data_IF_501022727807
#
_entry.id   IF_501022727807
#
_cell.length_a   1.000
_cell.length_b   1.000
_cell.length_c   1.000
_cell.angle_alpha   90.00
_cell.angle_beta   90.00
_cell.angle_gamma   90.00
#
_symmetry.space_group_name_H-M   'P 1'
#
loop_
_entity.id
_entity.type
_entity.pdbx_description
1 polymer ?
#
# COMPACT_ATOMS: atom_id res chain seq x y z
N UNK A 1 -9.29 -21.01 6.60
CA UNK A 1 -9.83 -20.68 5.55
C UNK A 1 -9.42 -19.17 4.84
N UNK A 2 -10.96 -18.58 5.70
CA UNK A 2 -11.36 -16.85 5.67
C UNK A 2 -9.50 -16.15 5.61
N UNK A 3 -9.21 -15.99 6.80
CA UNK A 3 -7.98 -15.26 6.93
C UNK A 3 -6.67 -15.70 6.19
N UNK A 4 -6.58 -16.71 5.31
CA UNK A 4 -5.22 -16.92 4.61
C UNK A 4 -6.15 -16.63 3.40
N UNK A 5 -7.01 -16.44 2.86
CA UNK A 5 -7.27 -15.98 1.98
C UNK A 5 -7.76 -13.90 1.72
N UNK A 6 -7.77 -13.68 2.80
CA UNK A 6 -7.36 -12.25 3.35
C UNK A 6 -6.05 -11.95 3.12
N UNK A 7 -5.08 -12.54 4.01
CA UNK A 7 -3.87 -12.46 3.43
C UNK A 7 -3.48 -12.21 2.12
N UNK A 8 -3.59 -13.57 1.31
CA UNK A 8 -3.11 -13.51 0.02
C UNK A 8 -3.37 -12.66 -0.75
N UNK A 9 -4.86 -12.21 -1.02
CA UNK A 9 -5.45 -11.35 -1.36
C UNK A 9 -4.79 -10.01 -1.32
N UNK A 10 -4.49 -9.71 0.46
CA UNK A 10 -4.29 -8.21 0.93
C UNK A 10 -2.94 -7.97 0.18
N UNK A 11 -2.10 -8.85 0.42
CA UNK A 11 -0.25 -8.63 0.26
C UNK A 11 -0.50 -8.82 -1.69
N UNK A 12 -1.13 -9.21 -2.48
CA UNK A 12 -1.25 -9.05 -3.63
C UNK A 12 -1.99 -7.49 -4.07
N UNK A 13 -2.91 -6.70 -3.83
CA UNK A 13 -3.88 -5.70 -3.93
C UNK A 13 -3.17 -5.01 -3.83
N UNK A 14 -2.74 -4.68 -2.24
CA UNK A 14 -2.30 -3.38 -2.01
C UNK A 14 -0.72 -3.04 -2.36
N UNK A 15 0.19 -3.76 -2.92
CA UNK A 15 1.14 -3.54 -3.33
C UNK A 15 0.47 -3.26 -4.94
N UNK A 16 -0.38 -3.65 -6.08
CA UNK A 16 -0.63 -3.50 -7.15
C UNK A 16 -1.45 -1.77 -6.91
N UNK A 17 -1.96 -1.82 -6.19
CA UNK A 17 -2.48 -0.33 -6.06
C UNK A 17 -1.70 0.53 -5.36
N UNK A 18 -0.78 0.50 -4.70
CA UNK A 18 -0.03 1.62 -4.24
C UNK A 18 0.94 2.11 -5.60
N UNK A 19 0.99 0.79 -6.61
CA UNK A 19 1.97 1.07 -7.90
C UNK A 19 0.74 1.61 -8.94
N UNK A 20 -0.03 1.59 -8.72
CA UNK A 20 -1.07 2.58 -9.55
C UNK A 20 -1.61 3.73 -8.77
N UNK A 21 -1.41 3.97 -7.68
CA UNK A 21 -1.22 5.45 -6.92
C UNK A 21 -0.05 6.09 -7.32
N UNK A 22 0.82 5.63 -7.62
CA UNK A 22 2.44 5.90 -7.95
C UNK A 22 2.56 6.53 -9.23
N UNK A 23 2.10 5.78 -10.13
CA UNK A 23 1.76 5.79 -11.87
C UNK A 23 0.97 7.26 -11.69
N UNK A 24 -0.14 7.21 -11.32
CA UNK A 24 -1.27 8.45 -10.55
C UNK A 24 -0.57 9.68 -10.40
N UNK A 25 0.22 9.59 -9.27
CA UNK A 25 0.34 11.04 -8.46
C UNK A 25 1.65 11.44 -9.33
N UNK A 26 2.69 10.47 -10.48
CA UNK A 26 3.36 11.03 -11.35
C UNK A 26 3.03 12.18 -12.53
N UNK A 27 1.38 11.76 -12.98
CA UNK A 27 1.11 12.20 -13.61
C UNK A 27 0.03 13.69 -13.29
N UNK A 28 0.14 13.72 -12.01
CA UNK A 28 -0.29 14.63 -11.74
C UNK A 28 0.07 16.04 -11.64
N UNK A 29 0.19 16.86 -12.29
CA UNK A 29 0.37 18.37 -13.09
C UNK A 29 -0.07 19.36 -11.84
N UNK A 30 -0.97 18.81 -11.02
CA UNK A 30 -1.44 20.14 -10.44
C UNK A 30 -0.96 19.75 -9.14
N UNK A 31 -0.08 19.07 -8.34
CA UNK A 31 0.67 18.63 -7.25
C UNK A 31 1.89 19.14 -7.05
N UNK A 32 2.32 20.40 -6.35
CA UNK A 32 3.82 20.61 -5.61
C UNK A 32 4.53 19.41 -5.67
N UNK A 33 6.21 19.39 -5.63
CA UNK A 33 6.72 17.95 -5.53
C UNK A 33 6.88 17.47 -4.02
N UNK A 34 6.69 18.32 -3.38
CA UNK A 34 6.74 18.23 -2.07
C UNK A 34 5.25 17.45 -1.36
N UNK A 35 4.70 17.83 -2.30
CA UNK A 35 2.77 17.22 -1.62
C UNK A 35 3.29 15.85 -2.61
N UNK A 36 3.62 15.62 -3.64
CA UNK A 36 3.90 13.77 -4.23
C UNK A 36 5.05 13.30 -3.41
N UNK A 37 5.99 13.97 -2.83
CA UNK A 37 6.97 13.25 -2.09
C UNK A 37 6.32 12.53 -0.72
N UNK A 38 5.28 13.20 -0.14
CA UNK A 38 4.57 12.81 1.40
C UNK A 38 3.54 12.14 0.64
N UNK A 39 2.85 11.72 -0.52
CA UNK A 39 1.91 10.94 -0.71
C UNK A 39 2.78 9.86 -0.96
N UNK A 40 3.84 9.63 -1.86
CA UNK A 40 4.73 8.78 -2.18
C UNK A 40 5.33 7.90 -0.89
N UNK A 41 5.62 8.54 -0.13
CA UNK A 41 5.83 7.79 1.70
C UNK A 41 4.53 7.66 2.43
N UNK A 42 3.77 8.07 2.39
CA UNK A 42 2.44 7.38 2.84
C UNK A 42 1.99 6.22 2.28
N UNK A 43 2.06 6.23 0.81
CA UNK A 43 1.51 5.32 -0.06
C UNK A 43 2.59 3.68 0.05
N UNK A 44 3.59 3.86 0.66
CA UNK A 44 4.77 3.02 0.96
C UNK A 44 4.29 2.31 2.12
N UNK A 45 3.68 2.61 3.70
CA UNK A 45 3.20 2.60 4.69
C UNK A 45 1.91 1.62 3.97
N UNK A 46 1.17 2.25 3.54
CA UNK A 46 -0.36 1.63 2.99
C UNK A 46 0.19 0.55 2.68
N UNK A 47 0.55 0.52 1.28
CA UNK A 47 0.68 -0.55 0.40
C UNK A 47 1.77 -1.64 0.87
N UNK A 48 2.19 -1.26 1.89
CA UNK A 48 3.21 -2.63 2.70
C UNK A 48 2.37 -3.02 3.84
N UNK A 49 1.07 -2.61 4.37
CA UNK A 49 0.18 -2.63 5.35
C UNK A 49 0.51 -4.07 6.12
N UNK A 50 -0.20 -4.66 4.64
CA UNK A 50 -0.29 -6.38 4.53
C UNK A 50 0.91 -7.30 5.12
N UNK A 51 1.92 -6.79 4.68
CA UNK A 51 2.96 -7.58 4.63
C UNK A 51 3.84 -7.52 6.33
N UNK A 52 3.54 -5.76 6.31
CA UNK A 52 3.95 -5.50 8.13
C UNK A 52 3.07 -6.72 9.15
N UNK A 53 1.53 -6.66 8.86
CA UNK A 53 0.67 -7.30 9.74
C UNK A 53 0.91 -8.67 9.84
N UNK A 54 1.63 -9.57 8.53
CA UNK A 54 1.97 -10.91 8.80
C UNK A 54 3.89 -10.71 9.32
N UNK A 55 4.25 -9.90 9.30
CA UNK A 55 5.58 -9.91 9.46
C UNK A 55 6.16 -9.21 11.40
N UNK A 56 4.68 -8.68 11.79
CA UNK A 56 4.76 -7.79 13.01
C UNK A 56 3.80 -8.19 14.10
N UNK A 57 3.10 -8.61 13.69
CA UNK A 57 1.66 -9.08 14.18
C UNK A 57 0.70 -10.43 14.28
N UNK A 58 1.40 -11.41 14.14
CA UNK A 58 1.29 -12.98 13.86
C UNK A 58 -0.01 -12.73 12.57
N UNK A 59 0.05 -12.21 11.43
CA UNK A 59 -0.82 -12.05 10.67
C UNK A 59 -2.29 -12.26 10.98
N UNK A 60 -2.22 -11.50 12.19
CA UNK A 60 -3.93 -10.31 12.08
C UNK A 60 -3.88 -9.61 11.53
N UNK A 61 -4.46 -9.73 10.32
CA UNK A 61 -5.56 -8.65 9.94
C UNK A 61 -6.54 -7.83 10.63
N UNK A 62 -6.89 -6.70 10.46
CA UNK A 62 -7.88 -6.08 10.96
C UNK A 62 -9.10 -7.01 11.24
#
# INVERSE_FOLDING_TARGET
MKLFFEILISVILHPIAMILMWINLLARDDLEPSRKLIWFIVSIIWGLGPILYLLVEDGSLW
#
